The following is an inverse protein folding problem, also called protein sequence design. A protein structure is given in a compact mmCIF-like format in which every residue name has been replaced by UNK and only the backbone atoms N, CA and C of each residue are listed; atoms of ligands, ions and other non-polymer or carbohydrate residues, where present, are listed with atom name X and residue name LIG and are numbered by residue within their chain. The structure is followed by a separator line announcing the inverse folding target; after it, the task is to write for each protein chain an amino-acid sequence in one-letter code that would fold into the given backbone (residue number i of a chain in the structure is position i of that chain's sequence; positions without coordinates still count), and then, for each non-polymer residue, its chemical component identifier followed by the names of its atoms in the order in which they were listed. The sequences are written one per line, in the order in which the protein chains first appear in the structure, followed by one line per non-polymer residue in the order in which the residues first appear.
data_IF_914369669355
#
_entry.id   IF_914369669355
#
_cell.length_a   1.000
_cell.length_b   1.000
_cell.length_c   1.000
_cell.angle_alpha   90.00
_cell.angle_beta   90.00
_cell.angle_gamma   90.00
#
_symmetry.space_group_name_H-M   'P 1'
#
loop_
_entity.id
_entity.type
_entity.pdbx_description
1 polymer ?
#
# COMPACT_ATOMS: atom_id res chain seq x y z
N UNK A 1 -6.23 39.49 -16.91
CA UNK A 1 -7.89 38.29 -16.79
C UNK A 1 -7.46 37.34 -18.00
N UNK A 2 -6.89 36.09 -17.73
CA UNK A 2 -7.42 34.87 -17.98
C UNK A 2 -7.62 33.75 -17.24
N UNK A 3 -8.55 33.36 -17.21
CA UNK A 3 -9.11 32.37 -16.69
C UNK A 3 -8.65 31.09 -16.68
N UNK A 4 -8.02 30.48 -16.28
CA UNK A 4 -7.30 28.85 -15.96
C UNK A 4 -8.61 28.15 -15.85
N UNK A 5 -9.21 27.70 -17.03
CA UNK A 5 -10.49 26.87 -16.76
C UNK A 5 -9.21 25.41 -15.85
N UNK A 6 -9.98 25.51 -14.90
CA UNK A 6 -9.31 24.24 -13.75
C UNK A 6 -10.18 22.48 -14.56
N UNK A 7 -9.38 21.88 -14.86
CA UNK A 7 -9.54 20.88 -15.56
C UNK A 7 -9.97 19.71 -14.44
N UNK A 8 -11.22 19.07 -14.13
CA UNK A 8 -11.73 18.40 -13.33
C UNK A 8 -11.36 16.77 -13.36
N UNK A 9 -10.12 16.28 -13.06
CA UNK A 9 -9.97 14.81 -12.98
C UNK A 9 -9.59 14.16 -14.02
N UNK A 10 -8.49 13.78 -14.39
CA UNK A 10 -7.81 12.74 -15.84
C UNK A 10 -8.79 11.59 -15.36
N UNK A 11 -8.51 11.00 -16.46
CA UNK A 11 -9.28 9.16 -16.50
C UNK A 11 -8.93 8.68 -15.27
N UNK A 12 -8.03 8.71 -15.04
CA UNK A 12 -6.91 8.02 -13.70
C UNK A 12 -7.77 7.75 -12.41
N UNK A 13 -8.18 8.95 -12.00
CA UNK A 13 -8.92 9.01 -10.16
C UNK A 13 -10.12 8.15 -10.00
N UNK A 14 -11.22 8.04 -11.39
CA UNK A 14 -12.10 7.59 -10.83
C UNK A 14 -12.08 5.76 -11.12
N UNK A 15 -11.56 5.47 -11.87
CA UNK A 15 -10.97 3.98 -11.85
C UNK A 15 -10.76 3.74 -10.37
N UNK A 16 -9.25 4.42 -10.44
CA UNK A 16 -8.82 4.41 -8.76
C UNK A 16 -9.53 4.60 -7.32
N UNK A 17 -10.50 5.27 -7.56
CA UNK A 17 -11.22 5.29 -6.39
C UNK A 17 -11.98 4.15 -5.74
N UNK A 18 -12.30 3.69 -7.31
CA UNK A 18 -12.89 2.13 -7.62
C UNK A 18 -12.06 0.95 -7.05
N UNK A 19 -11.00 0.95 -7.42
CA UNK A 19 -9.87 0.02 -6.79
C UNK A 19 -9.61 -0.01 -5.27
N UNK A 20 -9.53 0.92 -4.64
CA UNK A 20 -9.90 1.23 -3.05
C UNK A 20 -11.03 0.83 -2.89
N UNK A 21 -12.40 0.95 -3.01
CA UNK A 21 -13.02 0.39 -2.96
C UNK A 21 -13.29 -1.16 -3.02
N UNK A 22 -12.65 -1.80 -4.16
CA UNK A 22 -12.58 -3.21 -4.36
C UNK A 22 -11.58 -3.38 -3.59
N UNK A 23 -10.46 -3.29 -3.17
CA UNK A 23 -9.28 -3.46 -1.84
C UNK A 23 -9.63 -3.75 -0.51
N UNK A 24 -10.98 -2.43 -0.41
CA UNK A 24 -11.72 -2.47 0.46
C UNK A 24 -12.97 -3.75 1.06
N UNK A 25 -13.20 -4.03 -0.32
CA UNK A 25 -14.23 -5.04 -0.33
C UNK A 25 -13.93 -6.69 -0.65
N UNK A 26 -12.37 -6.86 -0.49
CA UNK A 26 -12.05 -8.02 0.16
C UNK A 26 -11.70 -7.89 1.56
N UNK A 27 -11.82 -7.07 2.46
CA UNK A 27 -12.14 -7.33 3.78
C UNK A 27 -13.18 -7.93 3.94
N UNK A 28 -14.37 -8.16 3.38
CA UNK A 28 -15.20 -9.08 3.91
C UNK A 28 -15.24 -10.14 3.98
N UNK A 29 -15.61 -10.47 5.73
CA UNK A 29 -14.90 -11.68 5.98
C UNK A 29 -13.45 -12.57 6.28
N UNK A 30 -12.68 -11.26 6.02
CA UNK A 30 -11.23 -11.81 6.63
C UNK A 30 -11.21 -12.13 7.90
N UNK A 31 -10.43 -13.38 8.35
CA UNK A 31 -9.82 -13.56 9.49
C UNK A 31 -9.50 -12.19 10.23
N UNK A 32 -8.67 -11.31 9.57
CA UNK A 32 -8.17 -10.43 10.03
C UNK A 32 -9.17 -9.35 10.41
N UNK A 33 -10.27 -8.98 9.72
CA UNK A 33 -12.04 -7.94 9.94
C UNK A 33 -12.43 -8.61 10.72
N UNK A 34 -12.67 -10.20 11.11
CA UNK A 34 -13.08 -11.16 12.12
C UNK A 34 -12.80 -10.78 13.49
N UNK A 35 -11.45 -10.55 13.38
CA UNK A 35 -10.37 -10.48 14.64
C UNK A 35 -10.54 -8.75 15.42
N UNK A 36 -10.55 -8.00 14.40
CA UNK A 36 -10.87 -6.36 14.83
C UNK A 36 -12.32 -6.37 15.06
N UNK A 37 -12.87 -7.01 14.22
CA UNK A 37 -14.73 -6.49 14.71
C UNK A 37 -14.81 -7.58 16.38
N UNK A 38 -14.02 -8.91 16.33
CA UNK A 38 -13.86 -9.20 17.75
C UNK A 38 -13.95 -8.26 18.79
N UNK A 39 -12.64 -7.65 18.76
CA UNK A 39 -11.76 -7.18 19.43
C UNK A 39 -12.87 -5.58 19.77
N UNK A 40 -13.28 -5.27 18.74
CA UNK A 40 -14.68 -4.12 19.07
C UNK A 40 -15.85 -4.63 19.91
N UNK A 41 -16.65 -5.94 19.39
CA UNK A 41 -17.32 -6.59 19.86
C UNK A 41 -17.01 -7.28 21.19
N UNK A 42 -16.38 -7.31 21.80
CA UNK A 42 -15.27 -8.02 23.03
C UNK A 42 -15.43 -6.59 23.98
N UNK A 43 -15.04 -5.08 23.55
CA UNK A 43 -15.83 -3.94 24.47
C UNK A 43 -16.64 -4.39 25.03
N UNK A 44 -16.54 -4.00 26.83
CA UNK A 44 -17.27 -3.96 27.54
C UNK A 44 -18.53 -2.85 27.10
N UNK A 45 -19.76 -2.52 27.62
CA UNK A 45 -20.28 -1.21 27.26
C UNK A 45 -19.87 0.01 27.88
N UNK A 46 -19.04 0.94 27.06
CA UNK A 46 -18.58 2.01 27.79
C UNK A 46 -19.81 2.96 28.78
N UNK A 47 -18.61 2.84 29.99
CA UNK A 47 -19.63 3.47 31.19
C UNK A 47 -20.14 5.11 30.89
N UNK A 48 -21.33 5.22 31.65
CA UNK A 48 -22.15 6.09 31.64
C UNK A 48 -21.31 7.77 31.09
N UNK A 49 -20.54 7.74 31.98
CA UNK A 49 -19.76 8.89 31.63
C UNK A 49 -18.41 9.01 30.46
N UNK A 50 -18.11 7.58 30.35
CA UNK A 50 -17.41 7.90 28.80
C UNK A 50 -18.19 8.03 27.52
N UNK A 51 -19.60 7.66 27.60
CA UNK A 51 -20.48 7.83 26.57
C UNK A 51 -21.18 9.63 26.28
N UNK A 52 -20.97 10.16 28.26
CA UNK A 52 -21.10 11.50 27.98
C UNK A 52 -20.13 12.36 27.53
N UNK A 53 -18.72 12.52 27.80
CA UNK A 53 -17.76 12.74 27.35
C UNK A 53 -17.43 12.90 25.97
N UNK A 54 -17.62 11.79 24.97
CA UNK A 54 -17.26 11.57 24.11
C UNK A 54 -18.56 12.53 23.09
N UNK A 55 -19.52 12.03 23.95
CA UNK A 55 -20.96 13.36 23.18
C UNK A 55 -20.64 14.56 23.00
N UNK A 56 -19.38 14.77 24.27
CA UNK A 56 -19.45 16.67 24.19
C UNK A 56 -18.27 16.53 23.64
N UNK A 57 -17.18 15.69 23.30
CA UNK A 57 -16.30 16.26 22.19
C UNK A 57 -16.58 16.37 20.78
N UNK A 58 -18.37 16.15 20.57
CA UNK A 58 -18.45 16.88 19.54
C UNK A 58 -18.66 18.24 19.25
N UNK A 59 -18.56 18.85 20.56
CA UNK A 59 -18.63 20.59 20.82
C UNK A 59 -17.05 20.95 20.28
N UNK A 60 -16.38 22.22 19.54
CA UNK A 60 -15.46 22.40 19.34
C UNK A 60 -14.46 22.68 20.55
N UNK A 61 -15.06 23.94 21.47
CA UNK A 61 -14.61 23.92 22.66
C UNK A 61 -14.80 22.89 23.78
N UNK A 62 -14.96 21.75 23.93
CA UNK A 62 -14.31 20.66 24.09
C UNK A 62 -13.22 20.16 23.38
N UNK A 63 -13.14 19.74 22.27
CA UNK A 63 -11.62 19.11 21.44
C UNK A 63 -11.14 20.19 21.50
N UNK A 64 -11.09 22.14 21.58
CA UNK A 64 -9.56 22.68 21.51
C UNK A 64 -9.30 22.32 23.50
N UNK A 65 -10.25 22.48 24.05
CA UNK A 65 -10.26 22.39 25.68
C UNK A 65 -9.26 20.84 26.42
N UNK A 66 -9.77 20.02 25.39
CA UNK A 66 -8.34 18.64 25.24
C UNK A 66 -7.15 18.55 24.55
N UNK A 67 -7.20 19.10 23.73
CA UNK A 67 -5.97 19.66 22.84
C UNK A 67 -4.88 20.82 23.88
N UNK A 68 -5.50 21.88 24.76
CA UNK A 68 -4.96 22.26 25.96
C UNK A 68 -4.73 21.44 27.36
N UNK A 69 -5.42 20.85 27.68
CA UNK A 69 -4.68 19.55 28.41
C UNK A 69 -3.29 18.65 28.21
N UNK A 70 -3.14 18.79 26.58
CA UNK A 70 -1.86 18.34 26.26
C UNK A 70 -0.71 18.41 26.71
N UNK A 71 -0.37 20.22 27.46
CA UNK A 71 0.75 20.53 27.81
C UNK A 71 0.50 20.61 29.52
N UNK A 72 -0.58 20.05 30.28
CA UNK A 72 -0.62 19.61 31.50
C UNK A 72 0.10 18.26 31.69
N UNK A 73 1.11 17.82 32.50
CA UNK A 73 1.80 16.56 32.63
C UNK A 73 0.98 15.57 32.95
N UNK A 74 -0.13 16.11 34.11
CA UNK A 74 -0.88 15.22 34.91
C UNK A 74 -1.84 14.52 34.51
N UNK A 75 -2.20 15.13 32.75
CA UNK A 75 -3.61 15.50 32.25
C UNK A 75 -3.06 14.42 30.77
N UNK A 76 -2.08 14.77 30.78
CA UNK A 76 -1.74 14.64 29.13
C UNK A 76 -1.82 13.27 28.39
N UNK A 77 -1.46 12.21 29.03
CA UNK A 77 -1.87 10.63 28.74
C UNK A 77 -3.32 10.57 28.72
N UNK A 78 -4.41 11.19 29.73
CA UNK A 78 -5.21 11.30 30.04
C UNK A 78 -6.21 11.45 28.83
N UNK A 79 -5.83 12.87 28.36
CA UNK A 79 -6.43 13.62 26.91
C UNK A 79 -5.69 12.93 25.92
N UNK A 80 -4.55 12.43 25.58
CA UNK A 80 -4.50 12.21 24.85
C UNK A 80 -5.24 10.94 23.69
N UNK A 81 -5.15 9.83 24.74
CA UNK A 81 -6.20 8.96 25.08
C UNK A 81 -7.63 9.13 24.66
N UNK A 82 -8.34 9.80 25.64
CA UNK A 82 -9.67 10.42 25.12
C UNK A 82 -9.72 11.17 23.84
N UNK A 83 -8.38 11.76 23.09
CA UNK A 83 -8.90 12.13 21.81
C UNK A 83 -8.92 11.27 20.74
N UNK A 84 -7.60 10.72 21.08
CA UNK A 84 -7.58 8.94 20.04
C UNK A 84 -8.30 8.10 19.72
N UNK A 85 -9.34 7.99 21.15
CA UNK A 85 -10.37 7.07 20.91
C UNK A 85 -11.57 7.62 20.62
N UNK A 86 -12.07 9.06 20.24
CA UNK A 86 -13.02 9.97 19.81
C UNK A 86 -13.10 9.59 18.62
N UNK A 87 -11.27 10.32 18.02
CA UNK A 87 -10.97 10.56 16.72
C UNK A 87 -11.42 8.91 16.05
N UNK A 88 -10.94 7.76 16.69
CA UNK A 88 -11.03 6.35 16.08
C UNK A 88 -12.65 6.18 15.84
N UNK A 89 -13.28 6.39 16.90
CA UNK A 89 -14.96 6.06 16.22
C UNK A 89 -15.75 7.02 15.16
N UNK A 90 -15.04 8.35 15.13
CA UNK A 90 -15.36 9.26 14.16
C UNK A 90 -14.56 9.31 12.75
N UNK A 91 -13.60 8.40 12.40
CA UNK A 91 -12.83 8.49 11.46
C UNK A 91 -13.91 8.05 10.11
N UNK A 92 -15.09 7.19 10.10
CA UNK A 92 -15.99 6.64 8.93
C UNK A 92 -17.08 7.83 9.58
N UNK A 93 -17.58 8.16 10.57
CA UNK A 93 -18.47 8.40 10.91
C UNK A 93 -19.34 10.11 10.59
N UNK A 94 -18.05 10.69 10.80
CA UNK A 94 -18.04 12.09 11.02
C UNK A 94 -16.38 12.57 10.09
N UNK A 95 -16.57 12.65 9.11
CA UNK A 95 -15.55 12.52 8.46
C UNK A 95 -15.00 14.38 8.93
N UNK A 96 -15.61 15.71 8.72
CA UNK A 96 -15.83 17.10 9.11
C UNK A 96 -15.31 17.11 10.52
N UNK A 97 -15.68 16.34 11.44
CA UNK A 97 -15.10 16.73 12.76
C UNK A 97 -13.66 16.17 12.74
N UNK A 98 -13.50 14.82 12.16
CA UNK A 98 -12.05 14.60 11.93
C UNK A 98 -11.11 14.76 11.35
N UNK A 99 -11.34 15.59 10.53
CA UNK A 99 -10.51 16.83 9.41
C UNK A 99 -10.11 17.75 10.00
N UNK A 100 -11.24 18.42 11.36
CA UNK A 100 -10.92 19.69 11.70
C UNK A 100 -10.06 19.27 13.00
N UNK A 101 -10.60 18.33 13.82
CA UNK A 101 -9.34 17.96 14.57
C UNK A 101 -7.94 17.88 14.29
N UNK A 102 -7.92 17.19 12.87
CA UNK A 102 -6.26 17.28 12.83
C UNK A 102 -6.03 18.64 12.33
N UNK A 103 -6.48 19.78 11.76
CA UNK A 103 -6.10 20.63 11.75
C UNK A 103 -6.16 21.66 12.84
N UNK A 104 -6.82 21.66 14.02
CA UNK A 104 -6.60 21.94 15.39
C UNK A 104 -5.53 21.49 16.04
N UNK A 105 -5.00 20.33 16.07
CA UNK A 105 -3.79 19.61 16.50
C UNK A 105 -2.99 20.36 15.73
N UNK A 106 -2.54 19.99 14.89
CA UNK A 106 -1.32 20.47 13.63
C UNK A 106 -0.96 22.06 14.07
N UNK A 107 -2.15 23.65 14.06
CA UNK A 107 -2.19 24.37 14.28
C UNK A 107 -2.36 25.13 15.51
N UNK A 108 -2.85 24.02 16.32
CA UNK A 108 -2.13 24.57 18.13
C UNK A 108 -0.70 24.90 18.39
N UNK A 109 -0.69 25.87 19.03
CA UNK A 109 0.83 26.39 19.29
C UNK A 109 1.35 25.34 20.07
N UNK A 110 2.36 24.66 19.87
CA UNK A 110 3.56 23.18 20.32
C UNK A 110 2.44 22.18 20.89
N UNK A 111 1.67 21.72 20.29
CA UNK A 111 0.81 20.75 20.18
C UNK A 111 1.35 19.39 19.55
N UNK A 112 2.18 19.75 18.28
CA UNK A 112 3.12 18.76 17.59
C UNK A 112 4.20 18.64 18.15
N UNK A 113 4.76 19.56 18.79
CA UNK A 113 6.77 18.94 19.54
C UNK A 113 6.28 18.41 20.96
N UNK A 114 4.57 18.40 21.57
CA UNK A 114 4.92 17.56 22.68
C UNK A 114 4.21 16.40 22.01
N UNK A 115 3.44 16.07 21.12
CA UNK A 115 3.01 15.02 20.53
C UNK A 115 4.26 14.12 19.94
N UNK A 116 5.08 14.57 19.76
CA UNK A 116 6.77 14.00 18.97
C UNK A 116 7.58 13.98 20.59
N UNK A 117 7.37 14.97 21.13
CA UNK A 117 8.48 14.64 22.83
C UNK A 117 7.62 13.37 23.01
N UNK A 118 6.63 12.77 23.34
CA UNK A 118 5.89 11.25 23.50
C UNK A 118 6.39 10.43 23.04
N UNK A 119 6.56 10.38 21.28
CA UNK A 119 7.76 9.31 20.47
C UNK A 119 8.88 9.17 21.36
N UNK A 120 9.58 10.13 21.52
CA UNK A 120 10.99 10.38 21.23
C UNK A 120 11.29 9.68 23.08
N UNK A 121 10.23 10.46 23.91
CA UNK A 121 10.47 9.16 24.88
C UNK A 121 10.36 7.73 25.30
N UNK A 122 8.97 7.55 24.36
CA UNK A 122 9.17 5.95 23.87
C UNK A 122 10.50 5.85 23.48
N UNK A 123 11.43 6.05 22.32
CA UNK A 123 12.65 6.02 22.35
C UNK A 123 13.16 5.07 23.20
N UNK A 124 13.57 5.97 24.13
CA UNK A 124 14.36 5.60 25.22
C UNK A 124 14.20 4.49 25.81
N UNK A 125 12.75 3.68 25.68
CA UNK A 125 12.84 2.48 25.92
C UNK A 125 12.60 1.19 25.04
N UNK A 126 12.70 1.42 23.54
CA UNK A 126 13.08 0.74 22.46
C UNK A 126 14.00 -0.26 23.13
N UNK A 127 14.22 -1.17 24.29
CA UNK A 127 15.26 -2.20 24.02
C UNK A 127 14.63 -3.31 24.06
N UNK A 128 15.22 -4.47 22.95
CA UNK A 128 14.05 -5.72 22.60
C UNK A 128 13.76 -6.10 24.03
N UNK A 129 12.39 -7.20 23.72
CA UNK A 129 11.92 -7.97 24.93
C UNK A 129 11.94 -7.67 26.29
N UNK A 130 11.99 -5.89 26.07
CA UNK A 130 11.44 -4.96 27.82
C UNK A 130 10.75 -4.05 27.32
N UNK A 131 9.70 -4.41 26.65
CA UNK A 131 9.11 -3.14 26.26
C UNK A 131 7.37 -3.36 27.42
N UNK A 132 6.48 -2.47 28.15
CA UNK A 132 5.95 -2.31 28.63
C UNK A 132 4.43 -2.28 27.77
N UNK A 133 3.99 -2.63 28.09
CA UNK A 133 2.11 -2.33 27.46
C UNK A 133 1.53 -1.02 27.55
N UNK A 134 1.54 -0.66 28.78
CA UNK A 134 1.23 0.95 28.76
C UNK A 134 1.63 1.74 27.73
N UNK A 135 3.28 2.28 28.13
CA UNK A 135 3.99 2.81 26.90
C UNK A 135 3.40 2.63 25.38
N UNK A 136 3.47 1.16 25.32
CA UNK A 136 2.83 1.30 23.75
C UNK A 136 1.62 1.50 23.50
N UNK A 137 0.44 1.38 24.51
CA UNK A 137 -0.58 2.09 24.43
C UNK A 137 -0.86 3.51 23.91
N UNK A 138 0.08 3.80 24.60
CA UNK A 138 0.52 5.37 25.18
C UNK A 138 0.87 6.12 23.62
N UNK A 139 1.69 5.34 22.93
CA UNK A 139 2.51 5.83 21.91
C UNK A 139 1.24 5.27 20.45
N UNK A 140 0.00 4.53 20.61
CA UNK A 140 -0.39 4.02 19.64
C UNK A 140 -1.67 5.21 19.23
N UNK A 141 -1.87 5.66 20.43
CA UNK A 141 -2.92 6.54 20.71
C UNK A 141 -2.30 7.87 20.15
N UNK A 142 -1.00 8.03 20.70
CA UNK A 142 -0.22 9.71 19.64
C UNK A 142 -0.17 9.21 18.15
N UNK A 143 0.23 8.09 17.94
CA UNK A 143 0.14 8.30 16.48
C UNK A 143 -1.40 7.91 15.50
N UNK A 144 -2.33 7.81 16.57
CA UNK A 144 -3.80 7.86 16.15
C UNK A 144 -4.07 9.34 15.87
N UNK A 145 -3.62 10.18 16.60
CA UNK A 145 -3.77 11.62 16.41
C UNK A 145 -2.95 12.23 15.10
N UNK A 146 -1.45 11.68 15.04
CA UNK A 146 -0.89 11.62 13.69
C UNK A 146 -1.56 11.49 12.42
N UNK A 147 -2.50 10.25 12.68
CA UNK A 147 -3.19 9.65 11.30
C UNK A 147 -4.36 10.73 10.83
N UNK A 148 -5.02 11.34 11.70
CA UNK A 148 -6.02 12.62 11.60
C UNK A 148 -5.42 13.87 11.35
N UNK A 149 -3.87 14.26 11.55
CA UNK A 149 -3.61 15.33 11.07
C UNK A 149 -2.62 14.95 9.56
N UNK A 150 -2.45 13.66 9.26
CA UNK A 150 -2.32 13.30 7.96
C UNK A 150 -3.19 13.39 7.03
N UNK A 151 -4.11 12.82 7.45
CA UNK A 151 -5.57 12.84 6.47
C UNK A 151 -6.40 14.20 6.20
N UNK A 152 -5.67 15.02 6.88
CA UNK A 152 -6.58 16.62 6.69
C UNK A 152 -5.48 17.11 5.58
N UNK A 153 -6.35 17.53 4.29
CA UNK A 153 -5.71 18.03 3.10
C UNK A 153 -4.75 19.11 3.68
N UNK A 154 -5.29 20.40 4.02
CA UNK A 154 -4.64 21.43 4.25
C UNK A 154 -3.46 21.88 5.55
N UNK A 155 -3.02 19.89 6.15
CA UNK A 155 -2.12 20.23 7.34
C UNK A 155 -1.24 18.75 6.79
N UNK A 156 -1.51 17.96 5.77
CA UNK A 156 -0.75 16.96 4.85
C UNK A 156 0.87 17.38 4.62
N UNK A 157 0.17 18.20 3.98
CA UNK A 157 1.76 18.69 3.30
C UNK A 157 2.81 19.22 4.65
N UNK A 158 2.24 20.27 4.83
CA UNK A 158 2.71 21.03 6.33
C UNK A 158 3.35 20.22 7.35
N UNK A 159 2.75 18.84 7.76
CA UNK A 159 3.12 17.77 8.21
C UNK A 159 4.28 16.84 7.76
N UNK A 160 4.22 16.86 6.91
CA UNK A 160 5.02 16.09 6.15
C UNK A 160 7.15 17.18 5.41
N UNK A 161 6.25 18.96 5.50
CA UNK A 161 7.80 19.18 5.94
C UNK A 161 8.21 19.83 6.91
N UNK A 162 7.48 19.62 7.79
CA UNK A 162 7.50 19.29 9.22
C UNK A 162 8.81 18.15 9.84
N UNK A 163 8.98 17.06 8.85
CA UNK A 163 9.93 15.96 9.43
C UNK A 163 9.26 15.60 10.39
N UNK A 164 8.11 15.60 10.53
CA UNK A 164 7.40 15.23 11.83
C UNK A 164 7.20 13.67 11.73
N UNK A 165 6.78 13.19 10.39
CA UNK A 165 6.36 11.62 10.11
C UNK A 165 8.23 10.99 10.55
N UNK A 166 9.11 11.51 9.93
CA UNK A 166 10.58 10.82 9.63
C UNK A 166 11.17 9.93 11.11
N UNK A 167 9.73 10.42 12.07
CA UNK A 167 10.00 9.92 13.92
C UNK A 167 9.38 8.45 14.24
N UNK A 168 8.60 7.98 12.77
CA UNK A 168 7.72 7.17 12.54
C UNK A 168 9.14 5.97 11.81
N UNK A 169 9.51 6.16 11.30
CA UNK A 169 10.35 5.20 10.68
C UNK A 169 10.97 4.35 11.79
N UNK A 170 12.18 4.76 12.58
CA UNK A 170 12.61 4.04 13.93
C UNK A 170 11.32 3.02 14.57
N UNK A 171 10.30 3.51 14.88
CA UNK A 171 8.99 2.66 15.38
C UNK A 171 8.71 1.36 14.00
N UNK A 172 9.04 1.71 12.74
CA UNK A 172 8.35 0.48 11.84
C UNK A 172 9.29 -0.18 11.99
N UNK A 173 11.01 0.16 11.59
CA UNK A 173 11.50 -0.92 11.55
C UNK A 173 12.33 -1.42 12.97
N UNK A 174 11.71 -1.09 14.10
CA UNK A 174 12.10 -1.82 15.35
C UNK A 174 11.52 -3.27 15.79
N UNK A 175 12.64 -4.38 15.64
CA UNK A 175 12.33 -5.82 15.86
C UNK A 175 12.04 -5.96 17.24
N UNK A 176 11.04 -6.47 17.01
CA UNK A 176 10.12 -6.75 18.54
C UNK A 176 9.01 -8.02 18.11
N UNK A 177 9.22 -8.77 18.68
CA UNK A 177 8.13 -10.16 19.40
C UNK A 177 7.14 -9.78 20.15
N UNK A 178 6.38 -8.83 20.36
CA UNK A 178 5.56 -8.56 21.40
C UNK A 178 4.71 -8.32 20.79
N UNK A 179 3.38 -8.83 20.42
CA UNK A 179 2.40 -8.86 19.54
C UNK A 179 1.68 -7.40 20.05
N UNK A 180 1.43 -6.83 21.11
CA UNK A 180 1.05 -5.79 21.46
C UNK A 180 1.46 -4.52 20.50
N UNK A 181 2.88 -4.30 20.33
CA UNK A 181 3.39 -3.46 19.83
C UNK A 181 3.59 -3.54 18.25
N UNK A 182 3.29 -4.76 17.41
CA UNK A 182 2.42 -5.11 16.19
C UNK A 182 1.40 -4.23 15.38
N UNK A 183 0.64 -3.98 16.92
CA UNK A 183 -0.66 -2.97 16.49
C UNK A 183 -0.24 -1.43 16.69
N UNK A 184 0.89 -0.92 17.31
CA UNK A 184 1.69 0.31 17.03
C UNK A 184 2.33 0.49 15.75
N UNK A 185 3.18 -0.84 15.72
CA UNK A 185 3.54 -0.49 13.95
C UNK A 185 3.19 -0.77 12.94
N UNK A 186 1.63 -0.99 12.90
CA UNK A 186 0.29 -0.95 12.32
C UNK A 186 -0.27 0.37 12.17
N UNK A 187 -0.14 1.35 13.46
CA UNK A 187 -0.73 2.35 13.33
C UNK A 187 0.00 3.12 12.96
N UNK A 188 1.31 3.39 12.87
CA UNK A 188 2.66 4.19 12.36
C UNK A 188 3.05 3.94 10.73
N UNK A 189 2.60 2.96 10.32
CA UNK A 189 2.51 2.43 8.67
C UNK A 189 1.61 3.56 8.25
N UNK A 190 -0.22 3.00 8.77
CA UNK A 190 -1.35 3.61 8.79
C UNK A 190 -0.68 5.62 8.38
N UNK A 191 -0.25 5.89 9.15
CA UNK A 191 0.18 7.34 9.26
C UNK A 191 0.83 7.50 7.65
N UNK A 192 1.70 6.20 7.40
CA UNK A 192 2.67 7.13 5.99
C UNK A 192 1.77 6.62 5.02
N UNK A 193 1.07 5.57 5.14
CA UNK A 193 -0.56 4.74 4.21
C UNK A 193 -0.89 6.34 3.91
N UNK A 194 -1.71 6.75 5.03
CA UNK A 194 -2.48 7.88 4.48
C UNK A 194 -2.23 9.36 4.39
N UNK A 195 -0.97 9.25 4.22
CA UNK A 195 0.08 10.35 3.86
C UNK A 195 0.53 10.09 2.17
N UNK A 196 1.09 8.62 1.92
CA UNK A 196 1.19 8.31 0.13
C UNK A 196 -0.26 8.68 -0.68
N UNK A 197 -1.66 8.01 0.19
CA UNK A 197 -2.95 7.83 -0.64
C UNK A 197 -3.33 9.46 -0.93
N UNK A 198 -2.75 10.69 -0.65
CA UNK A 198 -2.99 11.37 -1.08
C UNK A 198 -2.69 11.83 -2.65
N UNK A 199 -1.61 11.11 -2.84
CA UNK A 199 -0.92 11.03 -3.84
C UNK A 199 0.07 12.74 -4.59
N UNK A 200 0.25 13.01 -3.24
CA UNK A 200 0.65 14.38 -3.96
C UNK A 200 2.67 14.30 -4.12
N UNK A 201 2.98 14.77 -5.37
CA UNK A 201 4.36 14.46 -5.81
C UNK A 201 5.40 14.49 -5.14
N UNK A 202 5.14 15.98 -3.70
CA UNK A 202 5.99 16.08 -2.90
C UNK A 202 6.05 15.53 -1.67
N UNK A 203 4.95 14.39 -1.39
CA UNK A 203 5.18 13.73 -0.59
C UNK A 203 5.20 12.35 -0.92
N UNK A 204 4.96 12.25 -2.35
CA UNK A 204 5.89 10.58 -2.46
C UNK A 204 7.31 11.28 -2.82
N UNK A 205 7.85 12.01 -3.46
CA UNK A 205 9.14 11.88 -2.97
C UNK A 205 9.75 12.47 -1.75
N UNK A 206 9.15 12.14 -1.32
CA UNK A 206 10.05 12.86 0.86
C UNK A 206 9.66 11.11 0.83
N UNK A 207 8.59 10.24 0.61
CA UNK A 207 8.61 8.92 0.85
C UNK A 207 10.17 8.61 0.84
N UNK A 208 10.31 8.48 -0.54
CA UNK A 208 11.30 8.00 -1.67
C UNK A 208 12.99 8.50 -0.27
N UNK A 209 13.11 9.66 -0.47
CA UNK A 209 14.33 10.32 0.31
C UNK A 209 14.46 10.03 1.64
N UNK A 210 12.91 9.45 2.01
CA UNK A 210 13.14 8.84 3.87
C UNK A 210 13.15 7.42 3.69
N UNK A 211 13.99 7.19 2.76
CA UNK A 211 13.90 5.18 2.75
C UNK A 211 12.36 5.09 3.16
N UNK A 212 11.20 5.38 3.05
CA UNK A 212 10.13 3.97 2.71
C UNK A 212 9.78 3.59 2.45
N UNK A 213 10.60 3.15 0.95
CA UNK A 213 10.39 2.35 0.03
C UNK A 213 11.22 0.73 0.66
N UNK A 214 12.17 1.12 0.95
CA UNK A 214 13.00 0.16 1.58
C UNK A 214 12.48 -0.43 3.11
N UNK A 215 11.68 0.48 4.11
CA UNK A 215 11.12 0.64 4.90
C UNK A 215 9.81 -0.83 5.00
N UNK A 216 9.26 -0.07 3.55
CA UNK A 216 8.22 -1.84 3.49
C UNK A 216 8.93 -2.45 2.94
N UNK A 217 9.73 -2.65 2.29
CA UNK A 217 10.24 -4.00 1.74
C UNK A 217 10.99 -5.07 2.99
N UNK A 218 11.25 -4.51 4.19
CA UNK A 218 11.16 -4.78 5.24
C UNK A 218 10.63 -5.44 6.25
N UNK A 219 9.13 -4.58 6.16
CA UNK A 219 8.13 -5.04 6.52
C UNK A 219 7.23 -6.09 5.62
N UNK A 220 7.38 -6.31 4.30
CA UNK A 220 6.82 -7.42 3.53
C UNK A 220 7.50 -8.69 4.13
N UNK A 221 9.09 -7.97 4.09
CA UNK A 221 9.64 -9.46 4.50
C UNK A 221 9.29 -10.07 5.45
N UNK A 222 9.03 -9.17 6.52
CA UNK A 222 9.62 -10.05 7.86
C UNK A 222 7.94 -9.59 9.10
N UNK A 223 7.39 -8.57 8.49
CA UNK A 223 5.82 -8.30 9.52
C UNK A 223 4.67 -9.52 9.37
N UNK A 224 3.87 -8.66 10.24
CA UNK A 224 2.24 -9.43 10.18
C UNK A 224 1.58 -9.23 9.30
N UNK A 225 1.11 -10.12 8.64
CA UNK A 225 0.44 -9.81 7.20
C UNK A 225 -0.44 -8.86 7.40
N UNK A 226 -0.45 -7.92 8.31
CA UNK A 226 -1.36 -6.58 8.64
C UNK A 226 -0.69 -5.45 8.11
N UNK A 227 0.99 -5.51 8.66
CA UNK A 227 1.66 -4.81 8.08
C UNK A 227 2.13 -5.10 7.27
N UNK A 228 2.40 -6.09 6.21
CA UNK A 228 2.59 -6.38 4.99
C UNK A 228 1.30 -5.58 4.24
N UNK A 229 0.40 -5.74 4.28
CA UNK A 229 -0.98 -5.40 3.57
C UNK A 229 -0.53 -4.00 3.24
N UNK A 230 -0.23 -3.53 4.62
CA UNK A 230 -0.28 -1.92 4.67
C UNK A 230 0.91 -0.89 4.18
N UNK A 231 2.28 -1.92 4.25
CA UNK A 231 3.68 -1.95 3.31
C UNK A 231 2.89 -2.11 1.81
N UNK A 232 2.56 -3.12 1.60
CA UNK A 232 2.01 -3.41 -0.04
C UNK A 232 1.16 -1.71 -0.71
N UNK A 233 0.12 -1.50 -0.18
CA UNK A 233 -0.57 -0.63 -0.19
C UNK A 233 0.33 0.83 -0.44
N UNK A 234 1.05 0.84 0.72
CA UNK A 234 2.30 2.15 0.40
C UNK A 234 3.26 2.06 -0.99
N UNK A 235 4.15 1.32 -0.91
CA UNK A 235 4.72 0.64 -2.23
C UNK A 235 3.79 0.63 -3.12
N UNK A 236 2.52 0.14 -3.25
CA UNK A 236 1.83 0.67 -4.99
C UNK A 236 1.39 1.94 -4.94
N UNK A 237 0.93 2.84 -4.36
CA UNK A 237 1.01 4.45 -4.17
C UNK A 237 2.41 4.66 -4.98
N UNK A 238 3.64 4.77 -4.27
CA UNK A 238 5.14 5.06 -4.83
C UNK A 238 4.99 4.63 -6.17
N UNK A 239 5.26 3.49 -6.43
CA UNK A 239 5.14 3.19 -7.86
C UNK A 239 4.18 3.81 -8.85
N UNK A 240 2.88 4.00 -8.68
CA UNK A 240 2.21 4.90 -9.41
C UNK A 240 2.70 6.03 -9.79
N UNK A 241 3.38 6.43 -9.06
CA UNK A 241 4.14 8.24 -9.11
C UNK A 241 5.16 7.77 -10.57
N UNK A 242 5.49 8.78 -11.08
CA UNK A 242 6.35 8.34 -12.51
C UNK A 242 7.76 8.36 -11.85
N UNK A 243 7.88 9.45 -10.37
CA UNK A 243 9.23 9.71 -10.20
C UNK A 243 9.68 8.37 -9.06
N UNK A 244 8.40 7.80 -8.39
CA UNK A 244 8.76 6.59 -7.89
C UNK A 244 8.90 5.57 -8.97
N UNK A 245 8.34 5.37 -9.81
CA UNK A 245 8.13 4.27 -10.39
C UNK A 245 10.21 4.24 -11.60
N UNK A 246 10.42 5.28 -11.30
CA UNK A 246 11.30 5.74 -12.26
C UNK A 246 12.75 5.73 -11.06
N UNK A 247 12.50 5.77 -9.72
CA UNK A 247 13.45 5.47 -8.57
C UNK A 247 13.78 3.72 -8.53
N UNK A 248 12.74 3.14 -8.23
CA UNK A 248 12.46 1.99 -7.95
C UNK A 248 13.24 1.23 -9.21
N UNK A 249 12.96 1.45 -10.31
CA UNK A 249 13.21 0.76 -11.48
C UNK A 249 14.84 1.58 -12.41
N UNK A 250 15.70 2.01 -11.22
CA UNK A 250 17.10 3.02 -11.76
C UNK A 250 17.69 2.26 -12.03
N UNK A 251 18.69 1.79 -12.72
CA UNK A 251 20.21 1.18 -12.62
C UNK A 251 20.89 0.86 -11.40
N UNK A 252 20.89 1.92 -10.41
CA UNK A 252 21.60 2.53 -9.15
C UNK A 252 20.75 1.51 -8.17
N UNK A 253 19.31 1.19 -8.14
CA UNK A 253 18.65 0.83 -6.99
C UNK A 253 18.71 -0.55 -8.35
N UNK A 254 19.35 -1.64 -8.32
CA UNK A 254 18.91 -2.48 -9.16
C UNK A 254 19.02 -4.03 -7.46
N UNK A 255 19.62 -3.43 -6.64
CA UNK A 255 19.51 -5.01 -5.29
C UNK A 255 18.11 -4.50 -4.82
N UNK A 256 17.61 -3.14 -4.74
CA UNK A 256 16.34 -2.85 -4.09
C UNK A 256 15.15 -3.26 -5.12
N UNK A 257 14.93 -3.49 -6.70
CA UNK A 257 14.29 -3.66 -7.12
C UNK A 257 14.15 -5.24 -7.25
N UNK A 258 15.68 -6.10 -7.38
CA UNK A 258 15.76 -7.38 -7.22
C UNK A 258 15.02 -8.22 -6.01
N UNK A 259 15.65 -7.33 -5.18
CA UNK A 259 14.92 -7.82 -3.37
C UNK A 259 13.56 -7.46 -3.66
N UNK A 260 13.18 -6.58 -3.68
CA UNK A 260 11.32 -6.57 -4.08
C UNK A 260 10.66 -7.48 -4.42
N UNK A 261 11.38 -8.10 -5.91
CA UNK A 261 11.17 -9.20 -6.88
C UNK A 261 11.34 -10.43 -6.23
N UNK A 262 12.22 -11.25 -5.55
CA UNK A 262 12.31 -12.20 -4.95
C UNK A 262 11.28 -11.99 -3.54
N UNK A 263 11.00 -11.14 -2.81
CA UNK A 263 10.04 -10.99 -2.22
C UNK A 263 8.60 -11.47 -1.67
N UNK A 264 8.49 -10.71 -3.42
CA UNK A 264 6.81 -10.96 -3.94
C UNK A 264 6.79 -12.47 -4.30
N UNK A 265 7.86 -12.77 -5.24
CA UNK A 265 7.68 -14.48 -5.38
C UNK A 265 7.94 -15.12 -4.27
N UNK A 266 8.76 -14.90 -3.25
CA UNK A 266 8.78 -15.80 -1.70
C UNK A 266 7.32 -15.70 -1.16
N UNK A 267 6.40 -14.63 -1.62
CA UNK A 267 5.15 -14.15 -0.61
C UNK A 267 3.94 -14.97 -1.89
N UNK A 268 4.30 -15.14 -3.33
CA UNK A 268 3.59 -15.39 -3.78
C UNK A 268 3.29 -16.81 -3.99
N UNK A 269 4.42 -17.55 -3.55
CA UNK A 269 4.84 -18.91 -3.05
C UNK A 269 3.81 -19.40 -1.61
N UNK A 270 3.65 -18.65 -0.78
CA UNK A 270 3.37 -18.86 0.37
C UNK A 270 1.48 -18.56 0.39
N UNK A 271 1.10 -17.83 -0.58
CA UNK A 271 -0.16 -17.65 -0.58
C UNK A 271 -0.78 -19.20 -1.37
N UNK A 272 0.22 -19.56 -2.51
CA UNK A 272 -0.47 -20.70 -3.47
C UNK A 272 -0.42 -21.69 -2.24
N UNK A 273 0.49 -21.72 -1.33
CA UNK A 273 0.41 -23.26 -0.62
C UNK A 273 -0.52 -22.95 0.85
N UNK A 274 -0.46 -21.47 1.13
CA UNK A 274 -1.72 -21.64 2.30
C UNK A 274 -2.71 -20.90 1.84
N UNK A 275 -4.11 -21.22 1.58
CA UNK A 275 -5.49 -20.22 0.94
C UNK A 275 -6.29 -19.55 2.08
N UNK A 276 -5.39 -20.10 3.81
CA UNK A 276 -5.81 -19.14 4.68
C UNK A 276 -5.75 -17.63 4.71
N UNK A 277 -4.88 -17.32 3.78
CA UNK A 277 -3.58 -16.12 3.71
C UNK A 277 -4.62 -15.29 2.97
N UNK A 278 -4.43 -13.86 3.14
CA UNK A 278 -5.37 -12.85 2.66
C UNK A 278 -5.43 -12.89 1.18
N UNK A 279 -6.35 -12.35 0.62
CA UNK A 279 -6.40 -12.68 -0.95
C UNK A 279 -6.04 -10.95 -1.51
N UNK A 280 -5.72 -10.19 -0.23
CA UNK A 280 -5.02 -8.93 -0.74
C UNK A 280 -3.82 -8.60 -0.36
N UNK A 281 -2.77 -9.25 -0.23
CA UNK A 281 -1.47 -9.70 -0.40
C UNK A 281 -1.32 -10.08 -2.06
N UNK A 282 -1.88 -10.81 -2.57
CA UNK A 282 -1.62 -11.10 -4.16
C UNK A 282 -2.52 -9.88 -4.80
N UNK A 283 -3.71 -9.43 -4.72
CA UNK A 283 -4.13 -8.53 -5.18
C UNK A 283 -3.60 -7.24 -5.55
N UNK A 284 -2.43 -6.85 -4.34
CA UNK A 284 -1.23 -5.61 -4.60
C UNK A 284 -0.20 -6.13 -5.16
N UNK A 285 0.50 -7.42 -5.08
CA UNK A 285 1.57 -8.29 -5.72
C UNK A 285 1.17 -8.19 -7.31
N UNK A 286 0.13 -8.31 -7.67
CA UNK A 286 -0.35 -8.50 -9.42
C UNK A 286 -0.34 -6.76 -9.40
N UNK A 287 -1.01 -5.72 -8.57
CA UNK A 287 -0.72 -4.57 -9.27
C UNK A 287 0.26 -4.16 -8.97
N UNK A 288 1.45 -4.60 -8.69
CA UNK A 288 3.02 -3.76 -8.22
C UNK A 288 3.53 -4.16 -9.40
N UNK A 289 3.07 -5.81 -10.16
CA UNK A 289 3.72 -6.73 -11.21
C UNK A 289 3.61 -5.51 -12.51
N UNK A 290 1.86 -5.49 -12.50
CA UNK A 290 0.85 -4.75 -13.46
C UNK A 290 2.03 -3.24 -13.69
N UNK A 291 2.12 -2.30 -12.96
CA UNK A 291 2.85 -1.03 -12.55
C UNK A 291 4.04 -0.91 -13.12
N UNK A 292 4.68 -1.79 -12.68
CA UNK A 292 6.23 -2.13 -12.93
C UNK A 292 6.71 -2.10 -14.66
N UNK A 293 5.71 -3.06 -15.30
CA UNK A 293 5.38 -3.01 -16.79
C UNK A 293 4.89 -2.00 -17.15
N UNK A 294 4.45 -1.17 -17.04
CA UNK A 294 4.66 -0.10 -17.55
C UNK A 294 6.19 1.30 -17.56
N UNK A 295 7.43 0.39 -16.97
CA UNK A 295 8.45 0.90 -17.21
C UNK A 295 9.25 0.17 -17.99
N UNK A 296 10.17 0.51 -18.65
CA UNK A 296 10.82 -0.50 -19.55
C UNK A 296 11.71 -1.24 -18.83
N UNK A 297 12.46 -1.01 -18.08
CA UNK A 297 13.25 -2.02 -17.14
C UNK A 297 12.14 -3.19 -16.19
N UNK A 298 11.36 -2.46 -15.72
CA UNK A 298 10.39 -3.26 -14.95
C UNK A 298 9.66 -4.11 -15.88
N UNK A 299 9.02 -3.61 -16.72
CA UNK A 299 8.85 -5.21 -17.33
C UNK A 299 9.84 -5.86 -18.15
N UNK A 300 11.10 -5.90 -18.69
CA UNK A 300 12.01 -6.86 -18.84
C UNK A 300 12.66 -7.44 -17.27
N UNK A 301 11.89 -7.26 -16.32
CA UNK A 301 12.34 -7.71 -14.92
C UNK A 301 11.49 -8.80 -14.73
N UNK A 302 10.24 -8.01 -14.65
CA UNK A 302 8.86 -8.72 -14.25
C UNK A 302 9.05 -10.22 -15.57
N UNK A 303 8.53 -9.83 -17.03
CA UNK A 303 8.76 -10.88 -17.70
C UNK A 303 9.66 -12.46 -17.33
N UNK A 304 11.16 -11.60 -17.00
CA UNK A 304 12.27 -12.92 -16.69
C UNK A 304 11.56 -13.83 -15.68
N UNK A 305 10.85 -12.70 -14.80
CA UNK A 305 11.07 -13.12 -12.83
C UNK A 305 9.72 -13.40 -12.33
N UNK A 306 8.72 -13.49 -12.81
CA UNK A 306 7.68 -14.00 -12.87
C UNK A 306 7.19 -15.28 -12.16
N UNK A 307 6.82 -15.43 -11.09
CA UNK A 307 6.52 -16.55 -10.17
C UNK A 307 5.68 -17.68 -10.69
N UNK A 308 6.23 -18.66 -11.15
CA UNK A 308 5.48 -19.90 -11.51
C UNK A 308 3.98 -19.87 -11.05
N UNK A 309 3.90 -19.65 -9.65
CA UNK A 309 2.28 -19.91 -9.00
C UNK A 309 0.97 -19.16 -9.81
N UNK A 310 1.41 -17.94 -10.43
CA UNK A 310 1.21 -16.86 -11.18
C UNK A 310 0.49 -17.50 -12.57
N UNK A 311 1.31 -18.07 -13.03
CA UNK A 311 0.88 -19.39 -14.81
C UNK A 311 -0.06 -20.74 -14.12
N UNK A 312 0.68 -21.17 -13.20
CA UNK A 312 0.36 -22.52 -13.15
C UNK A 312 -0.83 -23.15 -12.54
N UNK A 313 -2.01 -22.22 -12.64
CA UNK A 313 -3.11 -22.19 -11.70
C UNK A 313 -3.20 -22.31 -10.50
N UNK A 314 -2.53 -22.30 -9.91
CA UNK A 314 -2.55 -22.30 -8.18
C UNK A 314 -3.10 -21.25 -7.46
N UNK A 315 -3.80 -20.50 -8.05
CA UNK A 315 -4.76 -19.62 -7.50
C UNK A 315 -6.32 -19.62 -8.15
N UNK A 316 -6.42 -20.79 -8.84
CA UNK A 316 -7.64 -20.78 -9.74
C UNK A 316 -9.22 -20.64 -8.85
N UNK A 317 -9.12 -21.20 -7.59
CA UNK A 317 -9.88 -21.38 -6.83
C UNK A 317 -10.31 -19.56 -5.91
N UNK A 318 -9.58 -19.30 -5.51
CA UNK A 318 -9.11 -18.17 -5.39
C UNK A 318 -9.35 -16.85 -6.68
N UNK A 319 -9.23 -17.07 -7.52
CA UNK A 319 -9.77 -16.13 -8.68
C UNK A 319 -11.11 -16.82 -9.40
N UNK A 320 -11.85 -17.48 -8.60
CA UNK A 320 -13.42 -17.58 -9.29
C UNK A 320 -14.08 -16.93 -7.72
N UNK A 321 -13.48 -17.14 -6.61
CA UNK A 321 -14.22 -16.16 -5.21
C UNK A 321 -13.61 -14.68 -5.58
N UNK A 322 -12.62 -14.72 -5.97
CA UNK A 322 -12.46 -12.66 -6.51
C UNK A 322 -12.39 -12.40 -7.80
N UNK A 323 -13.46 -11.77 -8.53
CA UNK A 323 -13.28 -11.57 -9.70
C UNK A 323 -12.36 -10.87 -10.02
N UNK A 324 -12.18 -9.66 -9.24
CA UNK A 324 -11.14 -8.72 -9.56
C UNK A 324 -9.85 -8.93 -9.38
N UNK A 325 -9.42 -9.89 -8.76
CA UNK A 325 -8.61 -10.89 -8.99
C UNK A 325 -7.77 -11.43 -10.26
N UNK A 326 -9.10 -11.89 -10.50
CA UNK A 326 -8.86 -13.01 -11.79
C UNK A 326 -8.87 -11.77 -12.97
N UNK A 327 -9.54 -10.34 -12.99
CA UNK A 327 -9.52 -9.74 -14.05
C UNK A 327 -7.68 -9.11 -14.03
N UNK A 328 -7.28 -8.89 -12.74
CA UNK A 328 -6.00 -8.25 -12.74
C UNK A 328 -4.73 -9.28 -13.27
N UNK A 329 -5.13 -10.90 -12.95
CA UNK A 329 -3.90 -11.87 -13.30
C UNK A 329 -4.32 -11.75 -14.86
N UNK A 330 -5.01 -12.08 -15.47
CA UNK A 330 -5.51 -11.75 -16.97
C UNK A 330 -5.03 -10.96 -17.42
N UNK A 331 -4.84 -9.58 -16.95
CA UNK A 331 -4.08 -8.56 -17.52
C UNK A 331 -2.66 -8.36 -17.32
N UNK A 332 -2.35 -8.66 -16.12
CA UNK A 332 -0.80 -9.31 -16.13
C UNK A 332 -0.33 -9.92 -17.12
N UNK A 333 -0.85 -11.34 -17.43
CA UNK A 333 -0.20 -12.16 -17.92
C UNK A 333 -0.29 -11.61 -19.68
N UNK A 334 -1.99 -11.09 -20.28
CA UNK A 334 -1.91 -10.13 -21.57
C UNK A 334 -0.49 -9.24 -21.49
N UNK A 335 -0.43 -8.69 -20.35
CA UNK A 335 0.88 -7.74 -20.35
C UNK A 335 2.30 -8.15 -20.52
N UNK A 336 2.50 -9.46 -20.08
CA UNK A 336 3.85 -10.28 -19.98
C UNK A 336 3.58 -10.99 -21.78
N UNK A 337 2.96 -11.18 -22.13
CA UNK A 337 3.39 -12.24 -22.97
C UNK A 337 3.12 -13.44 -22.44
N UNK A 338 2.31 -13.81 -21.44
CA UNK A 338 2.31 -15.49 -21.18
C UNK A 338 0.94 -15.81 -21.23
N UNK A 339 0.66 -17.13 -22.06
CA UNK A 339 -0.87 -17.47 -21.56
C UNK A 339 -0.76 -18.66 -20.53
N UNK A 340 -2.13 -18.91 -19.42
CA UNK A 340 -2.23 -19.53 -18.56
C UNK A 340 -2.68 -20.68 -19.04
N UNK A 341 -1.56 -21.39 -18.29
CA UNK A 341 -1.90 -23.40 -18.70
C UNK A 341 -2.78 -23.69 -18.13
N UNK A 342 -3.83 -24.05 -19.08
CA UNK A 342 -5.31 -24.34 -19.01
C UNK A 342 -5.42 -25.69 -18.08
N UNK A 343 -5.67 -25.72 -16.76
CA UNK A 343 -6.48 -26.99 -16.73
C UNK A 343 -7.45 -27.59 -18.02
N UNK A 344 -6.53 -28.70 -18.54
CA UNK A 344 -7.90 -29.38 -19.33
C UNK A 344 -8.97 -29.84 -18.66
N UNK A 345 -10.28 -29.55 -18.56
CA UNK A 345 -11.83 -30.10 -18.71
C UNK A 345 -12.80 -29.64 -19.38
N UNK A 346 -12.69 -29.29 -20.58
CA UNK A 346 -14.05 -29.23 -21.59
C UNK A 346 -14.52 -30.27 -21.31
N UNK A 347 -15.46 -30.16 -20.11
CA UNK A 347 -16.57 -30.76 -19.61
C UNK A 347 -17.92 -30.00 -21.00
N UNK A 348 -18.06 -30.83 -21.97
CA UNK A 348 -19.51 -30.50 -23.30
C UNK A 348 -20.44 -30.32 -22.69
N UNK A 349 -20.95 -29.24 -21.96
CA UNK A 349 -22.42 -28.69 -22.14
C UNK A 349 -23.06 -28.78 -23.22
N UNK A 350 -23.42 -30.01 -24.00
CA UNK A 350 -24.36 -29.91 -25.06
C UNK A 350 -25.66 -28.98 -24.48
N UNK A 351 -25.60 -28.04 -25.26
CA UNK A 351 -27.09 -26.98 -25.75
C UNK A 351 -27.60 -27.02 -26.64
N UNK A 352 -28.81 -27.79 -26.41
CA UNK A 352 -29.54 -27.98 -27.65
C UNK A 352 -29.87 -27.25 -28.57
N UNK A 353 -29.48 -26.61 -29.51
CA UNK A 353 -29.67 -25.00 -30.13
C UNK A 353 -30.67 -25.87 -31.26
N UNK A 354 -31.62 -25.03 -30.78
CA UNK A 354 -33.38 -25.57 -31.81
C UNK A 354 -32.75 -25.01 -33.69
N UNK A 355 -33.32 -25.54 -34.32
CA UNK A 355 -33.68 -25.87 -35.33
C UNK A 355 -33.16 -24.26 -36.63
N UNK A 356 -32.73 -24.84 -37.64
CA UNK A 356 -33.06 -23.76 -38.93
C UNK A 356 -32.17 -22.84 -39.27
N UNK A 357 -30.78 -23.24 -39.99
CA UNK A 357 -31.00 -23.56 -41.17
C UNK A 357 -29.30 -23.70 -41.91
N UNK A 358 -29.18 -24.39 -42.99
CA UNK A 358 -27.86 -25.26 -43.55
C UNK A 358 -27.30 -23.58 -44.29
N UNK A 359 -26.08 -23.51 -44.25
CA UNK A 359 -25.23 -22.83 -45.04
C UNK A 359 -23.75 -24.21 -45.01
N UNK A 360 -23.69 -24.77 -45.68
CA UNK A 360 -22.19 -25.18 -46.16
C UNK A 360 -20.87 -24.31 -46.81
N UNK A 361 -19.97 -24.36 -46.09
CA UNK A 361 -19.00 -24.07 -47.26
C UNK A 361 -17.14 -23.97 -45.75
N UNK A 362 -17.18 -25.52 -45.33
CA UNK A 362 -15.78 -26.14 -46.71
C UNK A 362 -14.57 -25.96 -45.73
N UNK A 363 -13.90 -27.13 -45.54
CA UNK A 363 -12.47 -27.36 -44.88
C UNK A 363 -11.20 -26.83 -45.56
N UNK A 364 -10.49 -26.04 -45.08
CA UNK A 364 -9.03 -26.78 -45.62
C UNK A 364 -7.75 -26.42 -44.63
N UNK A 365 -7.69 -27.77 -43.86
CA UNK A 365 -6.60 -28.34 -43.42
C UNK A 365 -5.19 -28.13 -44.31
N UNK A 366 -3.85 -27.39 -43.48
CA UNK A 366 -2.80 -27.55 -43.72
C UNK A 366 -1.88 -27.24 -42.60
N UNK A 367 -1.32 -28.32 -41.98
CA UNK A 367 -0.18 -28.84 -42.06
C UNK A 367 1.15 -28.21 -41.83
N UNK A 368 1.50 -28.66 -40.78
CA UNK A 368 3.28 -28.40 -39.98
C UNK A 368 4.00 -28.70 -41.09
N UNK A 369 5.28 -27.43 -41.35
CA UNK A 369 6.26 -28.29 -42.28
C UNK A 369 7.30 -27.16 -42.14
N UNK A 370 8.31 -27.83 -41.23
CA UNK A 370 9.89 -27.39 -41.18
C UNK A 370 10.48 -26.95 -41.86
N UNK A 371 11.57 -26.22 -42.33
CA UNK A 371 12.67 -26.51 -42.44
C UNK A 371 14.06 -25.89 -42.10
N UNK A 372 15.05 -25.71 -42.08
CA UNK A 372 16.68 -25.46 -41.98
C UNK A 372 17.11 -24.47 -42.68
N UNK A 373 18.00 -23.34 -41.98
CA UNK A 373 19.32 -22.48 -42.79
C UNK A 373 18.89 -21.82 -43.52
N UNK A 374 19.73 -20.84 -43.96
CA UNK A 374 20.99 -19.83 -43.82
C UNK A 374 21.67 -18.77 -43.90
N UNK A 375 22.64 -18.47 -43.04
CA UNK A 375 23.21 -17.28 -43.35
C UNK A 375 23.28 -16.58 -44.72
N UNK A 376 23.55 -15.33 -44.40
CA UNK A 376 25.18 -14.48 -45.26
C UNK A 376 26.17 -14.05 -44.57
N UNK A 377 27.02 -14.39 -44.41
CA UNK A 377 28.07 -13.57 -44.27
C UNK A 377 28.68 -12.66 -45.20
N UNK A 378 28.94 -11.83 -45.43
CA UNK A 378 30.44 -10.87 -46.32
C UNK A 378 29.91 -9.35 -45.90
N UNK A 379 31.20 -8.71 -45.26
CA UNK A 379 32.40 -7.95 -45.64
C UNK A 379 32.57 -6.78 -45.86
N UNK A 380 33.11 -5.92 -44.74
CA UNK A 380 33.79 -4.49 -44.93
C UNK A 380 33.27 -3.44 -45.58
N UNK A 381 33.84 -2.55 -44.65
CA UNK A 381 34.56 -1.42 -45.37
C UNK A 381 34.82 -0.56 -43.83
N UNK A 382 36.00 -0.54 -43.65
CA UNK A 382 37.29 0.80 -42.65
C UNK A 382 36.01 2.19 -42.80
N UNK A 383 36.42 3.05 -41.63
CA UNK A 383 36.44 4.79 -41.86
C UNK A 383 36.98 4.49 -39.90
N UNK A 384 37.72 4.25 -39.26
CA UNK A 384 38.16 4.84 -37.97
C UNK A 384 38.26 6.49 -38.17
N UNK A 385 38.26 7.67 -37.63
CA UNK A 385 38.84 8.77 -37.29
C UNK A 385 38.46 9.51 -36.10
N UNK A 386 39.46 9.37 -35.30
CA UNK A 386 39.81 10.17 -33.92
C UNK A 386 38.93 10.92 -33.32
N UNK A 387 39.39 11.46 -31.54
CA UNK A 387 38.83 12.22 -31.12
C UNK A 387 40.04 13.04 -31.24
N UNK A 388 39.85 14.23 -30.19
CA UNK A 388 41.18 15.29 -30.06
C UNK A 388 40.92 15.09 -28.18
N UNK A 389 41.75 15.02 -27.45
CA UNK A 389 41.21 15.15 -26.26
C UNK A 389 41.82 16.60 -25.46
N UNK A 390 40.71 17.12 -24.47
CA UNK A 390 41.40 18.27 -23.25
C UNK A 390 41.70 19.24 -23.26
N UNK A 391 42.05 20.19 -22.24
CA UNK A 391 41.86 19.94 -21.41
C UNK A 391 41.28 21.24 -20.31
N UNK A 392 40.76 20.47 -19.14
CA UNK A 392 40.77 21.68 -17.87
C UNK A 392 40.99 22.93 -17.84
N UNK A 393 39.30 24.02 -17.42
CA UNK A 393 39.86 24.90 -16.59
C UNK A 393 39.23 25.25 -15.11
#
# INVERSE_FOLDING_TARGET
MAEVEDDPGGPNHQEEEQWEERSLSLLRDSKMDQELSAAKKKKKPASRGKKHKMKAMQRPTVMTETILEFFEEDLRESAIRYLSNYLLEKREEDLDNYHHAGFLMFNSCATMCILLQEIVVFYMRMVPDNLDVRPIKRLANVLTLFQCVAANDETREKFVNSGAPNFLIPLILFDSEIEIFDYARSVALSVIGILCQGREPTILQWAIKSNIVEACHTIIQNGSELNQVIAMHILEAILQDSIGISYVCDPIHNSLLSGLMKTWDDLVTLLAADQETSPRLLFHVIRCYLILCSHDRGYKTVRKSLPDAITNGSFDKMTEEFPVIRALLHQLLLSVGREVEEPFSCEQVLLPLAEGKNIRLQTCARSALSSESTTPICLGSDRVIFLPSTPFG
#
